data_IF_061060103740
#
_entry.id   IF_061060103740
#
_cell.length_a   1.000
_cell.length_b   1.000
_cell.length_c   1.000
_cell.angle_alpha   90.00
_cell.angle_beta   90.00
_cell.angle_gamma   90.00
#
_symmetry.space_group_name_H-M   'P 1'
#
loop_
_entity.id
_entity.type
_entity.pdbx_description
1 polymer ?
#
# COMPACT_ATOMS: atom_id res chain seq x y z
N UNK A 1 -27.26 27.39 53.20
CA UNK A 1 -27.61 26.62 52.04
C UNK A 1 -26.29 26.50 50.95
N UNK A 2 -26.23 25.32 50.34
CA UNK A 2 -25.45 24.75 49.11
C UNK A 2 -24.59 26.12 48.21
N UNK A 3 -23.39 25.26 48.49
CA UNK A 3 -22.22 26.70 48.15
C UNK A 3 -21.95 25.87 46.84
N UNK A 4 -21.27 27.00 46.34
CA UNK A 4 -20.94 27.85 44.64
C UNK A 4 -19.88 26.76 44.85
N UNK A 5 -19.96 25.50 44.09
CA UNK A 5 -19.10 24.30 43.66
C UNK A 5 -19.38 23.08 42.84
N UNK A 6 -19.95 23.05 41.38
CA UNK A 6 -18.54 22.34 41.20
C UNK A 6 -18.43 22.35 39.36
N UNK A 7 -17.98 24.02 39.08
CA UNK A 7 -17.59 24.22 37.82
C UNK A 7 -16.46 24.09 36.95
N UNK A 8 -15.19 23.58 38.19
CA UNK A 8 -13.91 23.70 38.20
C UNK A 8 -13.30 22.34 37.96
N UNK A 9 -14.70 21.15 38.22
CA UNK A 9 -14.19 19.24 38.17
C UNK A 9 -14.96 18.95 36.83
N UNK A 10 -15.63 19.90 35.86
CA UNK A 10 -16.32 19.26 34.93
C UNK A 10 -15.08 19.14 33.83
N UNK A 11 -14.23 20.26 33.89
CA UNK A 11 -13.04 20.77 32.79
C UNK A 11 -11.52 19.96 32.69
N UNK A 12 -11.83 19.11 34.15
CA UNK A 12 -10.75 18.43 34.33
C UNK A 12 -10.75 17.41 33.51
N UNK A 13 -12.06 16.61 33.35
CA UNK A 13 -11.92 15.29 32.49
C UNK A 13 -12.81 15.73 31.39
N UNK A 14 -12.48 17.29 30.46
CA UNK A 14 -12.44 17.45 29.40
C UNK A 14 -11.49 17.72 28.75
N UNK A 15 -10.39 18.21 29.45
CA UNK A 15 -9.17 18.74 28.85
C UNK A 15 -8.05 16.92 29.50
N UNK A 16 -8.19 15.94 29.99
CA UNK A 16 -7.58 14.63 30.59
C UNK A 16 -8.12 14.01 29.20
N UNK A 17 -9.01 14.14 28.56
CA UNK A 17 -9.38 13.51 27.02
C UNK A 17 -9.09 14.55 26.23
N UNK A 18 -7.79 15.01 26.05
CA UNK A 18 -7.53 15.65 24.68
C UNK A 18 -7.24 13.95 23.61
N UNK A 19 -8.28 13.93 22.89
CA UNK A 19 -8.51 12.52 21.99
C UNK A 19 -7.16 12.55 21.73
N UNK A 20 -6.78 11.35 21.69
CA UNK A 20 -5.75 10.76 20.85
C UNK A 20 -6.11 10.89 19.52
N UNK A 21 -6.11 11.77 18.87
CA UNK A 21 -7.22 11.63 17.80
C UNK A 21 -5.67 11.65 16.46
N UNK A 22 -6.15 10.50 15.96
CA UNK A 22 -5.05 10.17 14.65
C UNK A 22 -5.58 10.81 13.65
N UNK A 23 -3.80 11.38 13.72
CA UNK A 23 -3.30 12.08 12.63
C UNK A 23 -2.92 11.27 11.23
N UNK A 24 -3.70 11.02 10.23
CA UNK A 24 -3.30 9.85 9.26
C UNK A 24 -1.76 10.76 8.24
N UNK A 25 -1.90 12.07 8.43
CA UNK A 25 -1.29 12.82 7.99
C UNK A 25 -0.56 13.86 8.64
N UNK A 26 -0.09 13.44 9.78
CA UNK A 26 0.26 14.33 10.92
C UNK A 26 1.22 15.37 10.32
N UNK A 27 1.74 16.40 11.23
CA UNK A 27 2.57 17.39 11.05
C UNK A 27 3.89 16.64 10.20
N UNK A 28 4.80 17.65 9.60
CA UNK A 28 5.92 17.25 9.55
C UNK A 28 6.99 16.82 10.66
N UNK A 29 7.23 15.60 10.54
CA UNK A 29 8.53 15.43 12.03
C UNK A 29 7.61 14.57 12.82
N UNK A 30 6.23 14.55 13.18
CA UNK A 30 5.07 13.31 13.73
C UNK A 30 5.41 11.68 13.70
N UNK A 31 4.87 11.26 14.79
CA UNK A 31 4.85 10.08 14.90
C UNK A 31 4.51 9.60 13.75
N UNK A 32 3.88 9.52 12.41
CA UNK A 32 3.34 9.36 11.11
C UNK A 32 4.28 9.15 10.69
N UNK A 33 4.97 9.95 10.25
CA UNK A 33 6.31 10.49 9.07
C UNK A 33 7.44 8.87 9.64
N UNK A 34 7.72 9.05 11.11
CA UNK A 34 8.48 8.21 11.52
C UNK A 34 8.09 6.71 11.24
N UNK A 35 6.71 6.65 11.64
CA UNK A 35 6.31 5.12 11.38
C UNK A 35 6.69 4.66 9.80
N UNK A 36 6.36 5.60 8.67
CA UNK A 36 6.08 5.32 7.07
C UNK A 36 7.61 5.00 7.21
N UNK A 37 8.75 5.99 7.32
CA UNK A 37 9.75 5.61 7.00
C UNK A 37 10.40 4.36 7.34
N UNK A 38 10.28 3.95 8.93
CA UNK A 38 10.67 2.93 9.64
C UNK A 38 10.08 1.62 9.05
N UNK A 39 8.86 1.63 8.65
CA UNK A 39 8.04 0.47 7.59
C UNK A 39 8.70 0.40 6.19
N UNK A 40 9.06 1.46 5.61
CA UNK A 40 9.47 1.46 4.10
C UNK A 40 11.12 0.76 4.15
N UNK A 41 11.49 0.94 5.35
CA UNK A 41 13.20 0.85 5.56
C UNK A 41 13.04 -0.53 6.17
N UNK A 42 11.88 -1.29 6.91
CA UNK A 42 11.85 -2.44 7.09
C UNK A 42 12.01 -3.84 6.03
N UNK A 43 10.76 -2.98 4.54
CA UNK A 43 10.40 -3.64 3.73
C UNK A 43 11.88 -3.42 2.74
N UNK A 44 12.47 -2.52 2.61
CA UNK A 44 13.83 -2.53 1.78
C UNK A 44 14.68 -3.44 2.17
N UNK A 45 15.33 -3.38 3.59
CA UNK A 45 15.56 -4.06 4.36
C UNK A 45 15.49 -5.64 4.37
N UNK A 46 14.28 -5.99 4.29
CA UNK A 46 13.86 -7.53 4.18
C UNK A 46 14.40 -7.92 2.96
N UNK A 47 14.19 -6.92 1.69
CA UNK A 47 14.42 -7.38 0.56
C UNK A 47 16.09 -7.75 -0.08
N UNK A 48 16.93 -6.84 0.46
CA UNK A 48 17.85 -7.02 0.65
C UNK A 48 18.64 -8.26 1.14
N UNK A 49 17.82 -8.60 2.39
CA UNK A 49 18.60 -9.52 3.18
C UNK A 49 17.76 -11.09 2.46
N UNK A 50 16.74 -10.89 2.06
CA UNK A 50 16.20 -12.09 1.18
C UNK A 50 17.30 -12.28 -0.12
N UNK A 51 17.65 -11.67 -0.90
CA UNK A 51 18.88 -11.68 -1.72
C UNK A 51 20.01 -11.88 -1.40
N UNK A 52 20.68 -11.42 -0.26
CA UNK A 52 21.78 -12.21 0.58
C UNK A 52 21.62 -13.58 1.29
N UNK A 53 20.07 -14.64 1.45
CA UNK A 53 20.22 -15.06 1.87
C UNK A 53 19.96 -16.44 0.83
N UNK A 54 18.95 -15.98 -0.23
CA UNK A 54 18.50 -16.76 -1.10
C UNK A 54 19.84 -17.57 -1.91
N UNK A 55 19.49 -19.18 -2.02
CA UNK A 55 20.50 -20.19 -2.86
C UNK A 55 21.10 -19.77 -4.33
N UNK A 56 19.95 -19.19 -5.00
CA UNK A 56 20.29 -18.84 -6.62
C UNK A 56 19.56 -17.66 -6.14
N UNK A 57 20.73 -16.54 -6.67
CA UNK A 57 21.15 -14.43 -7.09
C UNK A 57 20.46 -14.21 -8.45
N UNK A 58 19.38 -13.26 -8.18
CA UNK A 58 18.80 -13.05 -9.39
C UNK A 58 20.15 -12.04 -9.64
N UNK A 59 20.44 -12.03 -11.04
CA UNK A 59 21.11 -10.62 -11.74
C UNK A 59 20.36 -9.22 -10.80
N UNK A 60 21.42 -8.58 -10.79
CA UNK A 60 21.01 -6.91 -10.24
C UNK A 60 20.06 -5.70 -10.84
N UNK A 61 20.29 -6.36 -12.31
CA UNK A 61 19.31 -5.48 -13.14
C UNK A 61 17.81 -6.07 -12.89
N UNK A 62 17.48 -7.59 -12.73
CA UNK A 62 16.59 -8.37 -12.79
C UNK A 62 15.86 -7.77 -11.93
N UNK A 63 16.58 -7.93 -10.53
CA UNK A 63 16.35 -7.68 -9.07
C UNK A 63 15.57 -6.34 -8.76
N UNK A 64 16.55 -5.13 -9.30
CA UNK A 64 15.68 -4.04 -9.65
C UNK A 64 14.44 -4.04 -10.23
N UNK A 65 14.30 -4.41 -11.02
CA UNK A 65 12.81 -4.22 -11.82
C UNK A 65 12.24 -5.29 -10.97
N UNK A 66 12.36 -6.04 -10.03
CA UNK A 66 11.41 -6.63 -9.48
C UNK A 66 10.88 -5.83 -7.92
N UNK A 67 12.21 -5.10 -7.40
CA UNK A 67 11.83 -4.75 -6.36
C UNK A 67 11.09 -2.99 -6.98
N UNK A 68 11.12 -2.39 -8.51
CA UNK A 68 10.60 -0.91 -8.54
C UNK A 68 8.83 -1.64 -8.84
N UNK A 69 8.84 -2.45 -9.03
CA UNK A 69 7.29 -3.08 -9.14
C UNK A 69 6.58 -3.09 -8.38
N UNK A 70 7.20 -3.89 -7.00
CA UNK A 70 6.57 -3.91 -5.47
C UNK A 70 6.76 -2.33 -5.01
N UNK A 71 7.39 -1.40 -5.07
CA UNK A 71 8.07 -0.40 -5.06
C UNK A 71 6.98 0.76 -5.73
N UNK A 72 7.06 0.90 -6.28
CA UNK A 72 5.35 1.50 -7.14
C UNK A 72 4.32 0.98 -6.66
N UNK A 73 3.96 -0.35 -6.73
CA UNK A 73 2.54 -0.69 -6.53
C UNK A 73 2.63 -0.51 -4.67
N UNK A 74 3.03 -0.36 -3.85
CA UNK A 74 2.89 -0.45 -2.67
C UNK A 74 2.78 1.69 -2.35
N UNK A 75 3.36 2.17 -3.33
CA UNK A 75 3.13 3.70 -2.97
C UNK A 75 1.53 4.32 -3.91
N UNK A 76 1.60 3.39 -4.79
CA UNK A 76 0.57 3.34 -5.91
C UNK A 76 -0.51 3.60 -4.68
N UNK A 77 -0.95 2.30 -3.86
CA UNK A 77 -1.65 1.68 -2.98
C UNK A 77 -1.95 2.72 -1.98
N UNK A 78 -0.93 3.04 -1.39
CA UNK A 78 -0.69 4.20 0.13
C UNK A 78 -1.41 5.39 -0.51
N UNK A 79 -1.45 5.79 -1.75
CA UNK A 79 -1.88 7.34 -2.41
C UNK A 79 -3.68 7.02 -2.36
N UNK A 80 -4.14 5.77 -2.95
CA UNK A 80 -5.20 5.71 -3.21
C UNK A 80 -5.71 5.23 -1.50
N UNK A 81 -5.19 4.68 -0.98
CA UNK A 81 -5.99 4.51 0.76
C UNK A 81 -5.53 5.84 1.54
N UNK A 82 -4.82 6.33 1.09
CA UNK A 82 -4.99 7.87 1.57
C UNK A 82 -6.25 8.49 1.37
N UNK A 83 -6.55 8.55 0.15
CA UNK A 83 -7.44 9.51 -0.91
C UNK A 83 -9.03 8.97 -0.70
N UNK A 84 -9.11 7.47 -0.66
CA UNK A 84 -10.24 6.84 -0.10
C UNK A 84 -10.70 6.70 1.13
N UNK A 85 -9.45 7.31 2.02
CA UNK A 85 -10.19 6.71 3.62
C UNK A 85 -10.24 8.52 3.90
N UNK A 86 -10.01 9.32 3.25
CA UNK A 86 -10.32 11.30 3.20
C UNK A 86 -11.59 11.18 2.54
N UNK A 87 -11.90 10.87 1.45
CA UNK A 87 -13.01 11.05 0.54
C UNK A 87 -14.32 9.97 1.13
N UNK A 88 -14.09 9.04 1.63
CA UNK A 88 -15.20 8.34 2.51
C UNK A 88 -15.72 9.28 3.22
N UNK A 89 -15.17 9.74 4.36
CA UNK A 89 -15.58 10.39 5.43
C UNK A 89 -16.25 11.69 4.57
N UNK A 90 -15.99 12.22 3.55
CA UNK A 90 -16.57 13.59 2.87
C UNK A 90 -18.04 12.76 2.03
N UNK A 91 -17.85 11.65 1.70
CA UNK A 91 -19.09 10.80 0.57
C UNK A 91 -20.04 10.28 1.54
N UNK A 92 -20.28 10.03 2.77
CA UNK A 92 -20.80 9.09 3.69
C UNK A 92 -21.69 10.05 4.79
N UNK A 93 -21.15 11.83 4.66
CA UNK A 93 -21.11 12.29 5.61
C UNK A 93 -21.66 11.80 7.20
N UNK A 94 -20.61 11.10 7.58
CA UNK A 94 -20.78 10.38 8.59
C UNK A 94 -19.14 10.96 9.20
N UNK A 95 -19.15 11.19 10.65
CA UNK A 95 -18.47 11.41 11.91
C UNK A 95 -17.11 10.29 12.20
N UNK A 96 -17.24 9.76 11.09
CA UNK A 96 -16.21 8.68 11.38
C UNK A 96 -14.99 8.62 11.13
N UNK A 97 -13.85 8.30 11.91
CA UNK A 97 -12.10 8.63 12.34
C UNK A 97 -12.03 7.74 10.58
N UNK A 98 -11.17 9.13 10.17
CA UNK A 98 -10.39 8.93 8.88
C UNK A 98 -9.11 7.77 8.84
N UNK A 99 -8.93 7.55 10.49
CA UNK A 99 -7.34 6.90 10.62
C UNK A 99 -8.06 5.04 10.81
N UNK A 100 -9.57 5.48 11.19
CA UNK A 100 -10.50 3.85 11.54
C UNK A 100 -10.74 3.41 9.49
N UNK A 101 -10.96 4.10 8.74
CA UNK A 101 -11.15 3.81 7.41
C UNK A 101 -10.47 3.43 7.12
N UNK A 102 -9.05 4.22 7.05
CA UNK A 102 -7.30 4.09 6.65
C UNK A 102 -7.04 2.13 7.09
N UNK A 103 -7.34 1.90 8.20
CA UNK A 103 -7.32 0.50 9.17
C UNK A 103 -8.01 -0.17 8.18
N UNK A 104 -9.13 -0.32 7.76
CA UNK A 104 -10.15 -0.79 7.43
C UNK A 104 -9.83 -1.28 5.59
N UNK A 105 -9.59 -0.49 4.99
CA UNK A 105 -9.34 -0.30 3.95
C UNK A 105 -7.91 -0.98 3.58
N UNK A 106 -7.13 -0.54 4.24
CA UNK A 106 -6.10 -1.10 3.90
C UNK A 106 -6.04 -2.76 4.54
N UNK A 107 -6.54 -2.76 5.28
CA UNK A 107 -6.61 -4.06 5.68
C UNK A 107 -7.89 -4.92 4.64
N UNK A 108 -8.84 -4.55 4.38
CA UNK A 108 -9.26 -5.20 3.04
C UNK A 108 -8.67 -5.46 1.51
N UNK A 109 -7.29 -4.50 1.50
CA UNK A 109 -6.84 -4.37 0.56
C UNK A 109 -5.62 -5.90 0.71
N UNK A 110 -4.88 -6.13 1.56
CA UNK A 110 -4.13 -6.88 2.18
C UNK A 110 -4.69 -8.44 2.28
N UNK A 111 -5.91 -8.51 2.43
CA UNK A 111 -6.88 -9.79 2.20
C UNK A 111 -7.42 -10.16 1.10
N UNK A 112 -9.02 -9.42 0.86
CA UNK A 112 -9.47 -9.66 0.03
C UNK A 112 -9.05 -9.25 -0.90
N UNK A 113 -7.87 -8.04 -1.57
CA UNK A 113 -7.33 -7.53 -2.85
C UNK A 113 -6.18 -8.44 -3.07
N UNK A 114 -5.68 -9.28 -2.33
CA UNK A 114 -4.53 -9.97 -2.73
C UNK A 114 -5.20 -11.02 -3.41
N UNK A 115 -6.52 -11.77 -2.69
CA UNK A 115 -7.06 -12.98 -3.63
C UNK A 115 -7.52 -12.38 -4.91
N UNK A 116 -7.96 -11.18 -5.28
CA UNK A 116 -8.94 -10.76 -6.05
C UNK A 116 -7.46 -10.54 -7.22
N UNK A 117 -5.97 -9.86 -6.82
CA UNK A 117 -5.44 -9.65 -7.83
C UNK A 117 -4.51 -10.84 -8.29
N UNK A 118 -4.54 -12.32 -7.54
CA UNK A 118 -4.42 -13.30 -7.89
C UNK A 118 -5.12 -13.95 -8.86
N UNK A 119 -6.45 -13.53 -8.84
CA UNK A 119 -6.95 -14.10 -9.61
C UNK A 119 -7.35 -13.41 -11.10
N UNK A 120 -6.86 -11.92 -11.16
CA UNK A 120 -6.96 -11.16 -11.92
C UNK A 120 -5.44 -11.59 -12.84
N UNK A 121 -3.96 -11.83 -12.10
CA UNK A 121 -3.15 -12.07 -12.76
C UNK A 121 -3.02 -13.22 -13.06
N UNK A 122 -4.01 -14.11 -13.12
CA UNK A 122 -3.71 -15.58 -13.95
C UNK A 122 -4.64 -15.56 -14.93
N UNK A 123 -5.65 -14.82 -14.50
CA UNK A 123 -6.26 -14.40 -15.78
C UNK A 123 -5.54 -13.93 -16.83
N UNK A 124 -4.79 -12.61 -16.80
CA UNK A 124 -4.05 -11.68 -17.70
C UNK A 124 -3.08 -12.38 -18.27
N UNK A 125 -2.30 -13.56 -17.34
CA UNK A 125 -1.73 -14.77 -17.82
C UNK A 125 -2.00 -15.70 -18.51
N UNK A 126 -3.33 -16.01 -18.58
CA UNK A 126 -3.86 -17.10 -19.37
C UNK A 126 -4.26 -16.01 -21.03
N UNK A 127 -4.16 -15.17 -20.71
CA UNK A 127 -4.80 -13.98 -21.73
C UNK A 127 -3.54 -13.78 -22.59
N UNK A 128 -2.37 -13.92 -22.18
CA UNK A 128 -1.31 -13.81 -23.08
C UNK A 128 -0.83 -14.82 -24.08
N UNK A 129 -1.03 -16.00 -22.86
CA UNK A 129 -1.34 -17.53 -23.84
C UNK A 129 -2.09 -17.96 -24.91
N UNK A 130 -2.94 -17.16 -25.06
CA UNK A 130 -4.00 -17.19 -25.61
C UNK A 130 -3.23 -16.92 -27.08
N UNK A 131 -3.76 -18.06 -28.32
CA UNK A 131 -3.40 -17.36 -29.40
C UNK A 131 -3.67 -16.34 -30.44
N UNK A 132 -4.54 -15.50 -30.11
CA UNK A 132 -5.39 -14.38 -30.50
C UNK A 132 -4.30 -12.84 -30.01
N UNK A 133 -3.77 -13.36 -28.45
CA UNK A 133 -2.92 -12.54 -28.36
C UNK A 133 -1.33 -12.24 -28.84
N UNK A 134 -0.79 -13.46 -28.51
CA UNK A 134 0.45 -13.90 -29.13
C UNK A 134 1.61 -13.22 -28.24
N UNK A 135 1.87 -13.18 -27.03
CA UNK A 135 2.52 -12.39 -26.34
C UNK A 135 3.17 -13.18 -25.02
N UNK A 136 3.31 -14.78 -25.41
CA UNK A 136 3.54 -15.37 -23.89
C UNK A 136 4.74 -14.85 -23.01
N UNK A 137 5.59 -14.13 -23.97
CA UNK A 137 6.78 -13.49 -23.18
C UNK A 137 6.43 -12.56 -22.22
N UNK A 138 5.06 -11.59 -22.17
CA UNK A 138 4.65 -11.35 -20.50
C UNK A 138 3.72 -11.91 -19.95
N UNK A 139 3.73 -13.08 -19.54
CA UNK A 139 3.00 -13.94 -19.24
C UNK A 139 3.86 -14.88 -17.99
N UNK A 140 5.23 -14.41 -18.56
CA UNK A 140 6.02 -14.83 -17.13
C UNK A 140 6.35 -13.78 -16.80
N UNK A 141 5.85 -13.26 -15.50
CA UNK A 141 6.28 -12.83 -14.67
C UNK A 141 7.65 -12.92 -13.97
N UNK A 142 8.43 -12.09 -13.75
CA UNK A 142 9.98 -11.61 -13.29
C UNK A 142 11.31 -12.12 -14.89
N UNK A 143 10.49 -12.57 -15.66
CA UNK A 143 11.70 -12.37 -17.04
C UNK A 143 10.74 -11.39 -18.15
N UNK A 144 12.00 -10.57 -18.49
CA UNK A 144 12.17 -9.42 -19.23
C UNK A 144 12.93 -9.54 -20.11
N UNK A 145 13.56 -10.38 -21.09
CA UNK A 145 13.93 -11.31 -21.89
C UNK A 145 15.27 -11.65 -21.99
N UNK A 146 15.99 -11.43 -23.01
CA UNK A 146 17.67 -12.06 -22.58
C UNK A 146 18.23 -11.41 -23.47
N UNK A 147 18.88 -10.37 -23.60
CA UNK A 147 19.22 -9.69 -22.40
C UNK A 147 18.17 -8.70 -21.56
N UNK A 148 18.36 -8.33 -20.73
CA UNK A 148 16.62 -7.81 -19.81
C UNK A 148 16.37 -6.54 -20.86
N UNK A 149 14.84 -6.36 -21.14
CA UNK A 149 14.65 -5.23 -21.79
C UNK A 149 13.62 -4.57 -20.88
N UNK A 150 13.59 -2.88 -21.36
CA UNK A 150 12.59 -2.13 -20.05
C UNK A 150 11.83 -1.99 -20.69
N UNK A 151 11.63 -2.47 -22.19
CA UNK A 151 10.22 -2.26 -22.42
C UNK A 151 9.15 -3.43 -22.24
N UNK A 152 9.57 -4.71 -22.08
CA UNK A 152 8.96 -5.63 -21.31
C UNK A 152 8.67 -5.66 -19.88
N UNK A 153 9.44 -4.79 -18.95
CA UNK A 153 9.38 -4.60 -17.66
C UNK A 153 8.31 -3.53 -17.58
N UNK A 154 8.49 -2.47 -18.36
CA UNK A 154 7.30 -1.26 -18.28
C UNK A 154 6.23 -1.66 -18.43
N UNK A 155 5.80 -2.59 -19.67
CA UNK A 155 4.81 -3.08 -20.14
C UNK A 155 3.95 -3.99 -19.03
N UNK A 156 4.76 -4.90 -18.25
CA UNK A 156 4.74 -5.81 -17.04
C UNK A 156 4.14 -5.03 -15.77
N UNK A 157 5.28 -3.40 -15.53
CA UNK A 157 4.56 -2.69 -14.85
C UNK A 157 3.07 -1.97 -15.33
N UNK A 158 3.06 -1.86 -16.14
CA UNK A 158 1.95 -1.09 -16.23
C UNK A 158 0.66 -2.46 -16.51
N UNK A 159 0.64 -3.11 -16.66
CA UNK A 159 -0.23 -4.01 -16.64
C UNK A 159 -0.65 -4.73 -15.05
N UNK A 160 0.89 -4.75 -14.15
CA UNK A 160 0.68 -5.01 -12.83
C UNK A 160 -0.45 -3.13 -12.04
N UNK A 161 0.27 -2.34 -12.21
CA UNK A 161 -0.74 -1.43 -11.98
C UNK A 161 -1.99 -0.95 -12.03
N UNK A 162 -2.34 -1.64 -13.30
CA UNK A 162 -3.77 -1.45 -14.16
C UNK A 162 -4.89 -2.74 -13.23
N UNK A 163 -4.08 -4.04 -13.00
CA UNK A 163 -4.15 -4.79 -12.26
C UNK A 163 -5.14 -4.26 -10.57
N UNK A 164 -4.91 -3.44 -10.05
CA UNK A 164 -4.51 -3.54 -8.84
C UNK A 164 -5.08 -1.70 -8.12
N UNK A 165 -5.52 -1.64 -9.29
CA UNK A 165 -6.67 -0.24 -9.49
C UNK A 165 -7.95 -0.20 -9.67
N UNK A 166 -7.90 -1.95 -9.97
CA UNK A 166 -9.25 -2.16 -10.23
C UNK A 166 -9.76 -2.96 -9.21
#
# INVERSE_FOLDING_TARGET
>A
MVGLLPRFMASRNDEAVEAIECELLGEWGSFSWWLQVFLASACLVSLVGKRFTDRVRRPWKVWFFDMAKQGVQAFMTHLLNIVLSTGFVEWLDSDADPCNWYWINMSLDCTLGVGIIFFLLRSLQFTYRMKCVGRPELARCGHYGDPPQFRIFARQLLDWQALTIV
#
